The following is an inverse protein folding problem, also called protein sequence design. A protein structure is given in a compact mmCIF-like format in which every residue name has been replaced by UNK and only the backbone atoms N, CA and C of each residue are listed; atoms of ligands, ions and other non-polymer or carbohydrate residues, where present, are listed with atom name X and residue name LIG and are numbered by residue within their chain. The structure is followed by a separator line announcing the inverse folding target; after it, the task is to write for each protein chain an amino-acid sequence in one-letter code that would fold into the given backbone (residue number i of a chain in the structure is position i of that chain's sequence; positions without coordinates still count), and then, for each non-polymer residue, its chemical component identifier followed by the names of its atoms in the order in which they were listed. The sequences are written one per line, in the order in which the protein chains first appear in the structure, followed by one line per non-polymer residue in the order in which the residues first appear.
data_IF_154253005181
#
_entry.id   IF_154253005181
#
_cell.length_a   1.000
_cell.length_b   1.000
_cell.length_c   1.000
_cell.angle_alpha   90.00
_cell.angle_beta   90.00
_cell.angle_gamma   90.00
#
_symmetry.space_group_name_H-M   'P 1'
#
loop_
_entity.id
_entity.type
_entity.pdbx_description
1 polymer ?
#
# COMPACT_ATOMS: atom_id res chain seq x y z
N UNK A 1 9.64 -17.40 -5.50
CA UNK A 1 10.37 -16.46 -6.30
C UNK A 1 9.49 -16.30 -7.47
N UNK A 2 8.06 -16.70 -7.69
CA UNK A 2 6.75 -16.38 -8.24
C UNK A 2 6.29 -15.07 -7.98
N UNK A 3 5.68 -14.89 -6.51
CA UNK A 3 5.04 -14.03 -5.76
C UNK A 3 6.02 -12.42 -6.20
N UNK A 4 7.07 -12.49 -6.14
CA UNK A 4 8.04 -10.81 -6.62
C UNK A 4 7.53 -10.44 -7.91
N UNK A 5 7.17 -11.05 -8.87
CA UNK A 5 6.76 -10.94 -9.73
C UNK A 5 5.42 -10.58 -9.98
N UNK A 6 4.52 -10.87 -9.30
CA UNK A 6 3.02 -10.02 -8.89
C UNK A 6 3.00 -8.72 -8.18
N UNK A 7 3.97 -8.87 -7.06
CA UNK A 7 3.94 -7.77 -6.39
C UNK A 7 4.21 -6.46 -6.98
N UNK A 8 5.34 -6.71 -8.13
CA UNK A 8 5.81 -5.94 -9.40
C UNK A 8 4.58 -5.59 -10.20
N UNK A 9 4.02 -6.99 -10.81
CA UNK A 9 3.13 -6.34 -11.59
C UNK A 9 2.00 -5.13 -11.23
N UNK A 10 1.35 -5.55 -9.61
CA UNK A 10 0.50 -4.62 -9.11
C UNK A 10 0.57 -3.48 -8.94
N UNK A 11 2.22 -3.54 -8.50
CA UNK A 11 2.63 -1.76 -8.67
C UNK A 11 2.85 -1.27 -9.97
N UNK A 12 3.34 -1.83 -10.75
CA UNK A 12 3.27 -1.00 -12.10
C UNK A 12 2.14 -0.75 -13.14
N UNK A 13 0.92 -1.31 -12.65
CA UNK A 13 -0.18 -1.40 -13.07
C UNK A 13 -1.21 0.09 -11.78
N UNK A 14 -0.84 -0.47 -10.44
CA UNK A 14 -0.78 0.99 -9.79
C UNK A 14 -0.07 2.13 -10.18
N UNK A 15 1.23 2.15 -10.27
CA UNK A 15 1.70 3.35 -11.13
C UNK A 15 1.15 3.94 -12.41
N UNK A 16 0.87 3.10 -13.57
CA UNK A 16 0.29 3.45 -14.31
C UNK A 16 -0.94 3.77 -14.62
N UNK A 17 -1.95 3.89 -13.70
CA UNK A 17 -3.23 4.26 -13.76
C UNK A 17 -3.01 5.63 -12.42
N UNK A 18 -2.22 5.95 -11.60
CA UNK A 18 -2.07 7.26 -11.11
C UNK A 18 -1.49 8.21 -12.59
N UNK A 19 -0.73 7.82 -13.43
CA UNK A 19 -0.12 8.59 -14.24
C UNK A 19 -1.27 8.71 -14.95
N UNK A 20 -2.09 8.10 -15.62
CA UNK A 20 -2.94 8.05 -15.99
C UNK A 20 -4.42 9.39 -15.84
N UNK A 21 -4.42 8.87 -14.64
CA UNK A 21 -5.67 10.09 -13.82
C UNK A 21 -5.04 11.42 -13.32
N UNK A 22 -3.75 11.44 -13.29
CA UNK A 22 -3.18 12.60 -12.79
C UNK A 22 -3.27 14.09 -13.45
N UNK A 23 -3.23 13.88 -15.04
CA UNK A 23 -3.49 15.35 -15.75
C UNK A 23 -5.27 15.91 -15.48
N UNK A 24 -5.62 14.91 -15.28
CA UNK A 24 -7.32 15.68 -15.44
C UNK A 24 -7.94 15.37 -13.80
N UNK A 25 -6.91 14.97 -12.55
CA UNK A 25 -7.43 15.51 -11.14
C UNK A 25 -6.13 16.54 -11.06
N UNK A 26 -5.06 16.86 -11.53
CA UNK A 26 -4.66 18.29 -11.60
C UNK A 26 -5.45 19.54 -12.43
N UNK A 27 -5.89 19.53 -13.22
CA UNK A 27 -6.96 19.93 -13.67
C UNK A 27 -8.05 20.62 -12.95
N UNK A 28 -8.63 19.36 -12.31
CA UNK A 28 -9.59 19.19 -11.32
C UNK A 28 -9.52 20.38 -10.39
N UNK A 29 -8.25 19.89 -9.34
CA UNK A 29 -7.85 20.60 -9.09
C UNK A 29 -7.86 22.42 -8.77
N UNK A 30 -7.06 22.60 -10.26
CA UNK A 30 -6.57 24.16 -10.65
C UNK A 30 -7.69 25.06 -11.04
N UNK A 31 -8.93 24.16 -11.38
CA UNK A 31 -10.07 24.72 -11.41
C UNK A 31 -11.45 25.17 -9.55
N UNK A 32 -10.33 24.30 -9.20
CA UNK A 32 -11.29 24.34 -7.66
C UNK A 32 -10.74 25.57 -6.79
N UNK A 33 -9.18 25.60 -7.09
CA UNK A 33 -8.46 26.85 -6.85
C UNK A 33 -9.28 27.95 -7.55
N UNK A 34 -9.29 28.18 -8.62
CA UNK A 34 -9.60 29.67 -9.47
C UNK A 34 -10.89 29.89 -8.75
N UNK A 35 -12.09 28.47 -8.31
CA UNK A 35 -13.50 29.15 -7.82
C UNK A 35 -13.37 30.05 -6.41
N UNK A 36 -14.09 31.15 -7.31
CA UNK A 36 -14.15 32.68 -5.87
C UNK A 36 -14.67 32.19 -4.27
N UNK A 37 -15.41 30.92 -4.37
CA UNK A 37 -15.94 30.09 -3.04
C UNK A 37 -14.57 29.90 -2.38
N UNK A 38 -13.72 29.41 -2.40
CA UNK A 38 -12.44 29.36 -1.26
C UNK A 38 -11.70 30.72 -1.24
N UNK A 39 -11.18 31.63 -2.22
CA UNK A 39 -10.61 32.83 -1.68
C UNK A 39 -11.28 33.90 -0.72
N UNK A 40 -12.55 34.12 -1.02
CA UNK A 40 -13.85 34.78 -0.01
C UNK A 40 -13.64 34.16 1.12
N UNK A 41 -13.22 33.39 1.61
CA UNK A 41 -13.61 32.87 3.11
C UNK A 41 -12.10 32.70 3.77
N UNK A 42 -10.84 33.24 3.67
CA UNK A 42 -10.02 33.13 3.57
C UNK A 42 -8.96 32.14 4.07
N UNK A 43 -9.48 30.62 4.18
CA UNK A 43 -9.03 29.14 3.72
C UNK A 43 -8.37 29.54 2.27
N UNK A 44 -6.95 28.45 2.66
CA UNK A 44 -6.33 28.05 1.88
C UNK A 44 -6.44 26.82 1.53
N UNK A 45 -7.14 27.00 0.19
CA UNK A 45 -7.21 25.43 -0.65
C UNK A 45 -6.51 23.96 0.00
N UNK A 46 -5.24 24.76 0.49
CA UNK A 46 -4.30 23.05 0.98
C UNK A 46 -4.42 23.22 2.42
N UNK A 47 -5.60 23.45 3.06
CA UNK A 47 -6.35 23.53 4.11
C UNK A 47 -7.35 22.86 4.52
N UNK A 48 -7.66 23.01 3.00
CA UNK A 48 -9.21 22.08 3.26
C UNK A 48 -9.42 20.63 2.28
N UNK A 49 -10.26 20.00 2.88
CA UNK A 49 -10.25 18.70 1.90
C UNK A 49 -10.85 18.47 0.73
N UNK A 50 -10.62 18.19 -0.40
CA UNK A 50 -9.37 16.96 -0.80
C UNK A 50 -8.06 17.95 -0.43
N UNK A 51 -7.03 17.76 0.79
CA UNK A 51 -5.61 18.15 0.41
C UNK A 51 -4.91 17.50 -0.55
N UNK A 52 -4.36 18.11 -1.14
CA UNK A 52 -3.41 17.36 -2.66
C UNK A 52 -4.18 16.41 -3.73
N UNK A 53 -3.57 16.55 -4.49
CA UNK A 53 -4.18 15.35 -5.49
C UNK A 53 -4.56 14.11 -5.22
N UNK A 54 -4.00 13.34 -4.12
CA UNK A 54 -4.47 12.09 -3.89
C UNK A 54 -5.38 11.71 -2.60
N UNK A 55 -5.88 12.76 -2.47
CA UNK A 55 -7.12 12.81 -1.83
C UNK A 55 -8.19 12.66 -2.55
N UNK A 56 -7.63 12.99 -4.14
CA UNK A 56 -8.93 13.14 -4.93
C UNK A 56 -9.94 12.04 -4.87
N UNK A 57 -11.26 11.66 -5.00
CA UNK A 57 -12.22 10.16 -5.36
C UNK A 57 -11.45 9.32 -5.92
N UNK A 58 -10.99 9.39 -7.44
CA UNK A 58 -10.23 8.82 -8.02
C UNK A 58 -8.91 8.07 -7.86
N UNK A 59 -8.17 9.08 -7.33
CA UNK A 59 -6.98 8.85 -6.61
C UNK A 59 -6.76 7.37 -5.49
N UNK A 60 -8.22 8.16 -4.64
CA UNK A 60 -8.43 7.05 -3.44
C UNK A 60 -9.19 5.49 -4.20
N UNK A 61 -9.78 5.89 -5.09
CA UNK A 61 -10.37 5.14 -5.68
C UNK A 61 -9.38 3.58 -6.41
N UNK A 62 -8.32 4.56 -7.18
CA UNK A 62 -7.24 3.39 -7.67
C UNK A 62 -6.21 2.85 -6.52
N UNK A 63 -5.89 3.58 -4.99
CA UNK A 63 -5.45 3.20 -4.22
C UNK A 63 -5.90 1.86 -3.14
N UNK A 64 -7.32 2.23 -3.28
CA UNK A 64 -8.31 1.32 -2.55
C UNK A 64 -8.10 -0.07 -3.55
N UNK A 65 -7.92 -0.03 -4.87
CA UNK A 65 -7.97 -1.16 -5.40
C UNK A 65 -6.92 -2.20 -5.63
N UNK A 66 -6.06 -1.69 -5.81
CA UNK A 66 -4.32 -2.03 -5.50
C UNK A 66 -4.24 -2.54 -4.03
N UNK A 67 -4.48 -1.83 -3.03
CA UNK A 67 -4.35 -2.32 -1.63
C UNK A 67 -5.10 -3.47 -1.45
N UNK A 68 -6.60 -3.42 -2.09
CA UNK A 68 -7.20 -4.84 -1.64
C UNK A 68 -6.46 -6.09 -2.25
N UNK A 69 -5.89 -5.56 -3.52
CA UNK A 69 -5.31 -6.78 -4.36
C UNK A 69 -4.08 -7.14 -3.58
N UNK A 70 -3.24 -6.13 -2.91
CA UNK A 70 -1.85 -6.59 -2.08
C UNK A 70 -2.68 -7.32 -1.03
N UNK A 71 -3.85 -6.76 -0.39
CA UNK A 71 -3.98 -7.65 1.43
C UNK A 71 -4.44 -8.66 0.56
N UNK A 72 -5.20 -9.13 -0.63
CA UNK A 72 -5.09 -10.42 -0.76
C UNK A 72 -4.57 -11.30 -1.19
N UNK A 73 -3.08 -10.80 -1.72
CA UNK A 73 -2.15 -11.60 -2.40
C UNK A 73 -1.06 -11.99 -1.50
N UNK A 74 -1.13 -11.39 0.07
CA UNK A 74 -0.40 -11.53 1.45
C UNK A 74 -1.03 -12.55 1.81
N UNK A 75 -2.13 -12.15 2.26
CA UNK A 75 -3.24 -13.29 3.03
C UNK A 75 -2.91 -14.64 2.54
N UNK A 76 -2.86 -14.79 1.33
CA UNK A 76 -2.99 -16.01 0.37
C UNK A 76 -1.98 -16.29 0.41
N UNK A 77 -0.27 -15.83 0.72
CA UNK A 77 1.14 -16.38 0.52
C UNK A 77 1.24 -16.90 2.14
N UNK A 78 0.61 -15.94 3.00
CA UNK A 78 1.10 -16.25 4.45
C UNK A 78 -0.12 -17.70 4.84
N UNK A 79 -1.14 -18.43 4.55
CA UNK A 79 -1.52 -18.96 4.29
C UNK A 79 -0.90 -20.41 4.07
N UNK A 80 -0.39 -19.79 2.58
CA UNK A 80 0.73 -21.48 1.71
C UNK A 80 1.90 -21.82 2.54
N UNK A 81 1.87 -20.55 3.57
CA UNK A 81 3.29 -20.62 4.35
C UNK A 81 2.94 -21.60 5.74
N UNK A 82 2.17 -20.90 5.91
CA UNK A 82 1.42 -21.90 7.46
C UNK A 82 1.09 -23.24 7.23
N UNK A 83 0.87 -23.65 5.93
CA UNK A 83 0.82 -24.88 5.28
C UNK A 83 1.97 -25.98 5.11
N UNK A 84 2.73 -25.12 4.55
CA UNK A 84 3.87 -26.06 4.52
C UNK A 84 5.00 -25.89 5.37
N UNK A 85 4.20 -25.45 6.58
CA UNK A 85 4.88 -25.52 8.23
C UNK A 85 4.38 -26.14 9.04
N UNK A 86 3.28 -26.94 8.57
CA UNK A 86 2.34 -27.95 9.44
C UNK A 86 3.59 -29.26 9.56
N UNK A 87 4.95 -29.37 9.58
CA UNK A 87 6.37 -30.33 10.28
C UNK A 87 5.49 -30.15 12.00
N UNK A 88 5.46 -31.27 12.42
CA UNK A 88 4.98 -31.12 14.05
C UNK A 88 6.50 -30.18 14.54
N UNK A 89 6.64 -29.21 14.82
CA UNK A 89 8.22 -28.90 15.70
C UNK A 89 8.30 -30.14 16.53
N UNK A 90 9.76 -29.91 16.41
CA UNK A 90 10.37 -31.42 16.86
C UNK A 90 10.76 -30.71 18.45
N UNK A 91 11.09 -31.41 19.08
CA UNK A 91 11.57 -31.25 20.95
C UNK A 91 12.39 -30.35 20.91
N UNK A 92 13.26 -30.75 19.97
CA UNK A 92 14.97 -30.45 19.53
C UNK A 92 14.55 -28.67 19.19
N UNK A 93 12.86 -28.00 18.70
CA UNK A 93 13.20 -26.45 18.20
C UNK A 93 12.53 -25.98 18.93
N UNK A 94 12.56 -26.47 20.34
CA UNK A 94 11.92 -25.71 22.09
C UNK A 94 13.48 -25.55 22.97
N UNK A 95 14.10 -24.93 22.63
CA UNK A 95 14.91 -24.08 23.58
C UNK A 95 16.79 -24.37 23.12
N UNK A 96 17.30 -23.43 23.01
CA UNK A 96 18.47 -23.60 23.79
C UNK A 96 19.01 -21.11 23.63
N UNK A 97 19.02 -21.40 25.01
CA UNK A 97 18.71 -19.31 25.68
C UNK A 97 19.58 -18.37 24.30
N UNK A 98 18.97 -17.54 24.86
CA UNK A 98 19.72 -16.17 24.41
C UNK A 98 21.14 -15.92 24.20
N UNK A 99 21.48 -15.60 23.71
CA UNK A 99 22.35 -14.61 23.71
C UNK A 99 22.91 -14.15 22.31
N UNK A 100 23.12 -12.52 22.01
CA UNK A 100 23.59 -12.08 20.93
C UNK A 100 22.71 -11.30 19.80
N UNK A 101 21.86 -10.40 20.93
CA UNK A 101 21.24 -9.22 20.37
C UNK A 101 22.53 -7.54 20.28
N UNK A 102 23.05 -7.85 18.89
CA UNK A 102 24.12 -6.90 18.35
C UNK A 102 23.24 -6.00 17.78
N UNK A 103 23.32 -5.02 18.53
CA UNK A 103 22.59 -3.70 17.98
C UNK A 103 23.32 -3.47 16.63
N UNK A 104 23.38 -3.76 15.49
CA UNK A 104 23.24 -3.39 14.00
C UNK A 104 22.61 -1.86 13.66
N UNK A 105 23.60 -0.80 13.14
CA UNK A 105 22.79 0.21 13.01
C UNK A 105 21.89 0.39 11.76
N UNK A 106 20.72 0.63 12.30
CA UNK A 106 19.35 1.07 11.04
C UNK A 106 20.19 1.66 10.31
N UNK A 107 21.02 1.46 8.80
CA UNK A 107 20.70 1.56 7.74
C UNK A 107 19.27 1.50 7.10
N UNK A 108 18.39 2.38 7.15
CA UNK A 108 17.26 2.02 6.47
C UNK A 108 17.14 1.60 5.10
N UNK A 109 17.82 0.49 4.98
CA UNK A 109 17.59 -0.44 3.51
C UNK A 109 16.30 -1.03 3.84
N UNK A 110 15.96 -1.44 2.66
CA UNK A 110 14.39 -2.02 2.25
C UNK A 110 14.47 -3.33 2.69
N UNK A 111 15.67 -3.70 2.94
CA UNK A 111 16.35 -5.62 3.70
C UNK A 111 15.12 -5.39 5.47
N UNK A 112 14.81 -4.56 5.92
CA UNK A 112 14.56 -4.61 7.62
C UNK A 112 13.11 -4.87 7.21
N UNK A 113 12.08 -5.40 6.48
CA UNK A 113 10.83 -5.68 6.22
C UNK A 113 10.90 -7.03 5.51
N UNK A 114 12.24 -7.68 5.50
CA UNK A 114 12.34 -9.20 5.38
C UNK A 114 12.62 -9.41 3.62
N UNK A 115 12.12 -10.39 3.29
CA UNK A 115 12.42 -10.58 1.42
C UNK A 115 11.20 -9.97 1.00
N UNK A 116 10.39 -10.28 1.55
CA UNK A 116 8.73 -10.01 1.02
C UNK A 116 8.08 -8.88 1.88
N UNK A 117 6.83 -8.39 0.96
CA UNK A 117 6.42 -6.97 2.00
C UNK A 117 5.29 -7.94 2.82
N UNK A 118 5.09 -7.22 4.16
CA UNK A 118 4.04 -7.82 5.43
C UNK A 118 3.04 -7.20 5.29
N UNK A 119 3.14 -6.22 4.25
CA UNK A 119 1.75 -4.57 4.26
C UNK A 119 1.60 -4.24 2.99
N UNK A 120 0.20 -4.13 2.69
CA UNK A 120 0.35 -3.31 1.29
C UNK A 120 0.79 -2.00 1.17
N UNK A 121 0.56 -1.10 2.39
CA UNK A 121 1.58 -0.09 2.32
C UNK A 121 2.66 0.03 1.85
N UNK A 122 3.14 -0.52 2.64
CA UNK A 122 4.96 -0.46 1.87
C UNK A 122 5.17 -0.81 0.57
N UNK A 123 4.15 -1.52 -0.64
CA UNK A 123 4.33 -1.07 -1.41
C UNK A 123 3.72 -0.36 -2.54
N UNK A 124 2.54 0.38 -1.85
CA UNK A 124 1.87 1.43 -2.32
C UNK A 124 2.41 2.59 -2.18
N UNK A 125 3.33 2.85 -0.96
CA UNK A 125 3.36 4.77 -0.80
C UNK A 125 5.10 4.59 -0.19
N UNK A 126 5.71 3.05 0.53
CA UNK A 126 7.26 3.52 0.65
C UNK A 126 7.73 3.22 -0.59
N UNK A 127 7.42 2.24 -1.20
CA UNK A 127 8.43 1.75 -2.42
C UNK A 127 7.85 2.79 -3.33
N UNK A 128 6.87 3.59 -3.61
CA UNK A 128 6.20 4.56 -4.38
C UNK A 128 7.01 6.10 -4.02
N UNK A 129 7.38 5.82 -2.66
CA UNK A 129 8.34 7.05 -2.39
C UNK A 129 9.74 6.70 -2.70
N UNK A 130 10.22 5.59 -2.59
CA UNK A 130 11.91 5.27 -3.37
C UNK A 130 12.08 4.96 -4.79
N UNK A 131 10.83 4.74 -5.23
CA UNK A 131 11.34 4.70 -6.87
C UNK A 131 10.38 5.94 -7.89
N UNK A 132 9.40 5.99 -7.49
CA UNK A 132 8.72 7.44 -7.95
C UNK A 132 8.56 8.57 -7.25
N UNK A 133 9.28 9.34 -6.52
CA UNK A 133 9.41 10.23 -5.87
C UNK A 133 8.39 11.65 -6.45
N UNK A 134 8.35 11.43 -7.94
CA UNK A 134 7.11 12.69 -8.74
C UNK A 134 6.29 11.85 -8.32
N UNK A 135 5.65 10.79 -8.16
CA UNK A 135 4.19 10.25 -7.78
C UNK A 135 4.07 10.55 -6.21
N UNK A 136 4.98 10.07 -5.78
CA UNK A 136 4.96 10.18 -4.03
C UNK A 136 4.36 11.28 -3.71
N UNK A 137 5.42 12.74 -3.98
CA UNK A 137 4.68 14.24 -4.12
C UNK A 137 2.96 14.44 -3.90
N UNK A 138 2.10 13.65 -4.63
CA UNK A 138 0.47 13.49 -4.15
C UNK A 138 0.42 12.59 -3.51
N UNK A 139 1.09 12.21 -2.83
CA UNK A 139 0.45 11.34 -1.95
C UNK A 139 1.07 11.57 -0.75
N UNK A 140 2.34 12.63 -0.70
CA UNK A 140 2.98 12.77 1.13
C UNK A 140 2.38 12.86 2.32
N UNK A 141 0.67 13.49 2.00
CA UNK A 141 -0.11 13.60 3.50
C UNK A 141 -1.42 12.37 3.36
N UNK A 142 -1.01 11.46 2.25
CA UNK A 142 -2.21 10.60 2.12
C UNK A 142 -2.26 9.57 3.53
N UNK A 143 -3.45 9.03 4.53
CA UNK A 143 -3.43 8.40 5.22
C UNK A 143 -4.79 8.02 5.11
N UNK A 144 -4.76 6.88 4.30
CA UNK A 144 -5.96 6.27 4.25
C UNK A 144 -5.83 4.36 4.39
N UNK A 145 -6.71 3.99 5.08
CA UNK A 145 -7.25 2.50 5.44
C UNK A 145 -8.17 2.22 4.95
N UNK A 146 -8.32 1.31 3.95
CA UNK A 146 -9.46 1.08 3.13
C UNK A 146 -10.76 -0.20 4.04
N UNK A 147 -11.70 0.64 4.21
CA UNK A 147 -12.59 -0.46 4.80
C UNK A 147 -13.44 -1.49 3.98
N UNK A 148 -13.46 -2.87 4.40
CA UNK A 148 -14.11 -3.81 3.48
C UNK A 148 -13.06 -4.97 3.04
N UNK A 149 -12.02 -4.78 3.52
CA UNK A 149 -10.93 -5.88 3.91
C UNK A 149 -11.71 -7.80 4.05
N UNK A 150 -12.28 -7.41 4.65
CA UNK A 150 -13.33 -8.47 5.21
C UNK A 150 -13.88 -9.22 4.54
N UNK A 151 -14.87 -8.04 3.96
CA UNK A 151 -16.04 -8.62 2.82
C UNK A 151 -15.31 -8.98 1.70
N UNK A 152 -14.31 -8.45 1.67
CA UNK A 152 -13.24 -9.25 0.04
C UNK A 152 -13.08 -10.22 0.16
N UNK A 153 -11.92 -10.58 1.45
CA UNK A 153 -11.44 -12.03 1.75
C UNK A 153 -12.56 -12.99 1.58
N UNK A 154 -13.82 -12.75 2.09
CA UNK A 154 -15.29 -13.87 2.23
C UNK A 154 -15.10 -13.95 0.78
N UNK A 155 -15.26 -13.14 0.00
CA UNK A 155 -16.24 -13.28 -1.85
C UNK A 155 -14.91 -13.94 -2.23
N UNK A 156 -13.91 -13.84 -2.02
CA UNK A 156 -12.63 -14.53 -2.35
C UNK A 156 -12.14 -16.21 -1.92
N UNK A 157 -13.05 -16.35 -0.76
CA UNK A 157 -13.03 -17.53 0.00
C UNK A 157 -14.01 -18.18 -0.52
N UNK A 158 -15.59 -17.80 -0.97
CA UNK A 158 -16.79 -18.70 -1.83
C UNK A 158 -16.22 -18.67 -2.62
N UNK A 159 -15.53 -18.10 -3.89
CA UNK A 159 -14.72 -18.24 -5.06
C UNK A 159 -13.94 -19.49 -5.18
N UNK A 160 -12.91 -19.47 -4.26
CA UNK A 160 -12.01 -20.73 -4.21
C UNK A 160 -12.61 -22.14 -3.72
N UNK A 161 -13.72 -21.89 -2.93
CA UNK A 161 -14.51 -23.37 -2.22
C UNK A 161 -15.52 -23.69 -3.20
N UNK A 162 -15.94 -23.10 -4.32
CA UNK A 162 -16.78 -23.17 -5.25
C UNK A 162 -16.75 -24.14 -6.80
#
# INVERSE_FOLDING_TARGET
MASGNQFDRIFEEYVAEIESALPAVTEWFAQLKASRKYTAQGFKIDDVWPSLTGSHPVMIRIFREHFLRLAILIERLDREEEQEDEKEPSEDDWGTDDDDFEDGDEEEDYDEYGERPSEPHQVLIERLRAERPDLYAHFRQFMFIPIGLEDYLMVEREIENG
#
